data_IF_373645930100
#
_entry.id   IF_373645930100
#
_cell.length_a   1.000
_cell.length_b   1.000
_cell.length_c   1.000
_cell.angle_alpha   90.00
_cell.angle_beta   90.00
_cell.angle_gamma   90.00
#
_symmetry.space_group_name_H-M   'P 1'
#
loop_
_entity.id
_entity.type
_entity.pdbx_description
1 polymer ?
#
# COMPACT_ATOMS: atom_id res chain seq x y z
N UNK A 1 -54.56 51.86 11.80
CA UNK A 1 -54.99 53.25 12.50
C UNK A 1 -53.28 53.38 13.16
N UNK A 2 -53.15 54.90 12.68
CA UNK A 2 -51.72 55.97 13.21
C UNK A 2 -50.76 55.88 14.04
N UNK A 3 -49.78 56.39 13.39
CA UNK A 3 -48.87 57.43 13.85
C UNK A 3 -47.93 57.32 14.26
N UNK A 4 -46.62 57.45 13.76
CA UNK A 4 -46.15 58.63 14.30
C UNK A 4 -45.13 59.05 15.37
N UNK A 5 -43.79 59.01 15.43
CA UNK A 5 -43.12 59.97 15.32
C UNK A 5 -41.24 59.85 15.81
N UNK A 6 -40.53 60.17 15.02
CA UNK A 6 -39.89 61.39 15.03
C UNK A 6 -38.52 61.34 16.01
N UNK A 7 -37.41 60.81 15.53
CA UNK A 7 -36.17 61.40 15.54
C UNK A 7 -35.65 62.17 16.90
N UNK A 8 -34.54 62.00 17.55
CA UNK A 8 -32.95 63.10 17.93
C UNK A 8 -32.06 62.70 18.31
N UNK A 9 -31.03 63.31 17.04
CA UNK A 9 -29.97 63.22 17.44
C UNK A 9 -29.37 63.72 18.05
N UNK A 10 -28.44 63.16 18.91
CA UNK A 10 -26.63 63.85 19.26
C UNK A 10 -25.87 63.27 19.33
N UNK A 11 -25.20 64.41 18.85
CA UNK A 11 -23.72 63.36 18.22
C UNK A 11 -22.77 63.19 19.94
N UNK A 12 -22.35 62.26 19.78
CA UNK A 12 -20.85 62.48 20.95
C UNK A 12 -19.44 61.68 20.45
N UNK A 13 -18.46 62.11 19.77
CA UNK A 13 -17.32 61.81 19.69
C UNK A 13 -16.86 61.10 20.37
N UNK A 14 -15.54 60.50 19.78
CA UNK A 14 -14.20 59.94 20.21
C UNK A 14 -14.46 58.67 21.25
N UNK A 15 -13.82 58.20 21.01
CA UNK A 15 -12.17 57.27 21.05
C UNK A 15 -12.45 56.00 20.38
N UNK A 16 -11.29 56.13 19.43
CA UNK A 16 -11.12 55.00 18.64
C UNK A 16 -9.91 54.54 19.28
N UNK A 17 -9.96 53.20 20.24
CA UNK A 17 -9.09 52.41 20.82
C UNK A 17 -8.56 51.64 20.13
N UNK A 18 -7.77 51.71 19.40
CA UNK A 18 -6.69 50.75 18.40
C UNK A 18 -6.49 49.62 19.35
N UNK A 19 -7.14 48.26 19.47
CA UNK A 19 -6.70 46.87 20.04
C UNK A 19 -5.78 46.62 19.22
N UNK A 20 -4.66 46.39 19.08
CA UNK A 20 -4.07 45.13 18.44
C UNK A 20 -4.60 43.71 17.67
N UNK A 21 -4.79 43.68 16.50
CA UNK A 21 -5.33 42.81 16.05
C UNK A 21 -4.14 41.52 16.64
N UNK A 22 -4.27 40.82 17.13
CA UNK A 22 -3.19 39.63 17.34
C UNK A 22 -4.03 38.38 16.40
N UNK A 23 -3.05 38.14 14.95
CA UNK A 23 -3.09 37.59 14.09
C UNK A 23 -3.00 36.29 14.95
N UNK A 24 -3.82 35.69 15.33
CA UNK A 24 -4.07 34.21 15.39
C UNK A 24 -3.26 33.67 14.12
N UNK A 25 -2.38 33.71 13.66
CA UNK A 25 -1.43 32.50 12.61
C UNK A 25 -1.87 31.50 13.41
N UNK A 26 -2.76 30.63 12.64
CA UNK A 26 -3.41 29.35 12.73
C UNK A 26 -2.06 29.01 12.35
N UNK A 27 -1.42 28.24 12.84
CA UNK A 27 -0.32 27.12 12.36
C UNK A 27 -1.26 26.12 11.63
N UNK A 28 -1.31 26.09 10.18
CA UNK A 28 -1.43 24.95 9.76
C UNK A 28 -0.77 23.65 9.37
N UNK A 29 -0.81 23.23 10.74
CA UNK A 29 -0.29 21.53 10.86
C UNK A 29 -0.75 21.16 9.31
N UNK A 30 0.18 20.90 8.10
CA UNK A 30 -0.19 20.09 7.21
C UNK A 30 0.01 18.44 7.94
N UNK A 31 -0.76 18.36 8.37
CA UNK A 31 -0.64 16.53 8.84
C UNK A 31 -0.65 16.41 7.22
N UNK A 32 0.23 15.94 7.04
CA UNK A 32 0.39 14.49 5.70
C UNK A 32 -0.56 13.67 6.03
N UNK A 33 -1.48 13.71 4.66
CA UNK A 33 -2.65 12.97 4.35
C UNK A 33 -2.07 11.45 3.41
N UNK A 34 -0.56 11.34 3.45
CA UNK A 34 -0.11 9.83 3.55
C UNK A 34 0.36 9.44 5.02
N UNK A 35 0.09 8.31 5.03
CA UNK A 35 0.27 7.60 7.06
C UNK A 35 0.89 6.35 6.29
N UNK A 36 1.95 5.48 7.67
CA UNK A 36 2.54 4.22 7.46
C UNK A 36 2.13 3.00 8.15
N UNK A 37 2.07 2.22 6.59
CA UNK A 37 1.56 0.33 6.97
C UNK A 37 2.82 -0.29 7.32
N UNK A 38 2.58 -1.41 7.85
CA UNK A 38 3.52 -2.07 7.89
C UNK A 38 3.45 -3.63 7.01
N UNK A 39 3.93 -3.89 6.07
CA UNK A 39 4.17 -5.06 5.40
C UNK A 39 4.70 -6.25 6.06
N UNK A 40 4.22 -7.83 6.17
CA UNK A 40 4.10 -8.65 7.47
C UNK A 40 5.28 -9.46 6.62
N UNK A 41 5.64 -8.98 5.03
CA UNK A 41 7.07 -9.52 4.73
C UNK A 41 8.26 -9.01 5.08
N UNK A 42 8.46 -8.04 6.04
CA UNK A 42 9.23 -7.09 6.46
C UNK A 42 9.64 -8.45 7.47
N UNK A 43 9.12 -9.09 8.09
CA UNK A 43 8.95 -9.92 9.25
C UNK A 43 8.76 -11.02 8.77
N UNK A 44 9.24 -11.88 7.43
CA UNK A 44 9.19 -13.34 6.81
C UNK A 44 10.45 -13.87 7.76
N UNK A 45 11.33 -13.64 7.84
CA UNK A 45 12.42 -14.68 8.29
C UNK A 45 11.89 -14.96 9.82
N UNK A 46 11.80 -14.27 10.62
CA UNK A 46 11.59 -14.28 11.87
C UNK A 46 10.18 -15.03 12.06
N UNK A 47 9.39 -15.13 11.29
CA UNK A 47 7.80 -16.27 10.68
C UNK A 47 8.12 -17.29 10.37
N UNK A 48 9.03 -17.51 8.72
CA UNK A 48 9.20 -18.72 9.02
C UNK A 48 10.35 -19.42 9.66
N UNK A 49 10.61 -19.02 10.44
CA UNK A 49 11.63 -19.26 11.66
C UNK A 49 10.61 -19.83 13.03
N UNK A 50 9.89 -19.80 12.74
CA UNK A 50 9.11 -19.83 13.98
C UNK A 50 9.44 -18.68 15.16
N UNK A 51 10.26 -17.48 15.23
CA UNK A 51 10.10 -16.87 16.54
C UNK A 51 9.62 -16.02 16.88
N UNK A 52 8.70 -15.36 15.08
CA UNK A 52 7.46 -15.00 15.41
C UNK A 52 5.94 -15.73 15.26
N UNK A 53 5.42 -15.80 16.21
CA UNK A 53 4.21 -16.39 15.29
C UNK A 53 3.68 -15.72 14.69
N UNK A 54 2.90 -16.56 13.55
CA UNK A 54 2.66 -15.47 12.33
C UNK A 54 1.01 -14.68 12.90
N UNK A 55 -0.01 -15.33 13.96
CA UNK A 55 -0.86 -14.41 14.68
C UNK A 55 -0.86 -13.47 15.39
N UNK A 56 0.16 -13.25 15.83
CA UNK A 56 1.26 -12.16 16.37
C UNK A 56 1.38 -10.60 15.95
N UNK A 57 1.16 -11.13 14.67
CA UNK A 57 1.53 -10.16 13.67
C UNK A 57 1.00 -8.80 13.93
N UNK A 58 -0.54 -8.44 14.33
CA UNK A 58 -1.10 -7.39 14.58
C UNK A 58 -0.42 -6.64 16.22
N UNK A 59 0.17 -7.44 17.09
CA UNK A 59 0.68 -7.08 18.40
C UNK A 59 1.94 -6.81 17.98
N UNK A 60 2.67 -7.28 16.75
CA UNK A 60 4.17 -7.16 16.55
C UNK A 60 4.24 -5.96 16.06
N UNK A 61 3.02 -5.19 14.97
CA UNK A 61 2.72 -3.92 14.36
C UNK A 61 2.82 -2.41 15.63
N UNK A 62 1.97 -3.29 16.77
CA UNK A 62 1.91 -2.24 17.26
C UNK A 62 3.22 -1.71 18.70
N UNK A 63 4.11 -2.96 18.39
CA UNK A 63 5.04 -2.70 19.60
C UNK A 63 5.88 -1.38 18.57
N UNK A 64 6.21 -1.02 16.96
CA UNK A 64 6.80 -0.81 16.20
C UNK A 64 5.97 0.97 16.16
N UNK A 65 4.72 0.76 17.00
CA UNK A 65 4.01 2.30 16.59
C UNK A 65 3.27 2.24 15.78
N UNK A 66 3.27 1.44 14.64
CA UNK A 66 2.52 1.56 13.50
C UNK A 66 1.33 1.13 13.34
N UNK A 67 0.05 1.77 13.32
CA UNK A 67 -1.39 1.16 13.40
C UNK A 67 -1.99 0.76 12.42
N UNK A 68 -1.53 0.61 11.00
CA UNK A 68 -1.70 -0.17 9.86
C UNK A 68 -0.76 -1.41 9.38
N UNK A 69 -1.60 -2.44 8.73
CA UNK A 69 -0.95 -3.69 8.61
C UNK A 69 -1.05 -4.20 7.02
N UNK A 70 0.13 -4.84 6.39
CA UNK A 70 -0.25 -5.47 5.11
C UNK A 70 -0.05 -7.16 5.23
N UNK A 71 -1.12 -8.03 5.01
CA UNK A 71 -0.67 -9.26 5.01
C UNK A 71 -0.60 -10.07 4.19
N UNK A 72 0.51 -11.07 4.06
CA UNK A 72 0.88 -11.80 2.99
C UNK A 72 0.29 -13.21 3.20
N UNK A 73 -0.56 -13.76 2.27
CA UNK A 73 -1.37 -15.08 1.91
C UNK A 73 -0.06 -16.03 2.13
N UNK A 74 0.76 -16.09 1.39
CA UNK A 74 2.12 -16.86 1.21
C UNK A 74 2.81 -17.46 2.22
N UNK A 75 2.71 -16.64 3.37
CA UNK A 75 3.25 -16.64 4.76
C UNK A 75 2.50 -17.79 5.86
N UNK A 76 0.80 -17.69 5.19
CA UNK A 76 -0.36 -18.44 5.75
C UNK A 76 -0.16 -19.86 5.26
N UNK A 77 -0.17 -20.01 3.37
CA UNK A 77 -0.24 -20.93 3.06
C UNK A 77 0.72 -21.94 3.04
N UNK A 78 2.03 -21.58 3.30
CA UNK A 78 3.07 -22.07 2.41
C UNK A 78 4.24 -21.71 3.86
N UNK A 79 4.43 -21.46 4.49
CA UNK A 79 5.36 -20.84 5.61
C UNK A 79 4.48 -21.46 6.73
N UNK A 80 3.73 -21.54 7.24
CA UNK A 80 2.60 -21.75 8.35
C UNK A 80 1.59 -23.17 8.24
N UNK A 81 1.69 -23.97 9.89
CA UNK A 81 0.71 -25.05 9.67
C UNK A 81 -0.79 -23.74 10.02
N UNK A 82 -1.06 -23.05 10.18
CA UNK A 82 -2.45 -22.39 10.38
C UNK A 82 -3.49 -22.71 9.79
N UNK A 83 -3.20 -23.26 8.54
CA UNK A 83 -4.41 -23.29 7.75
C UNK A 83 -5.30 -24.73 7.71
N UNK A 84 -3.85 -25.72 8.51
CA UNK A 84 -4.08 -26.98 8.80
C UNK A 84 -4.74 -26.90 10.45
N UNK A 85 -4.81 -26.62 10.91
CA UNK A 85 -5.00 -26.10 11.99
C UNK A 85 -6.59 -25.61 11.95
N UNK A 86 -6.95 -24.43 11.41
CA UNK A 86 -8.47 -24.19 11.07
C UNK A 86 -8.66 -23.86 9.91
N UNK A 87 -10.05 -23.37 9.81
CA UNK A 87 -10.47 -22.96 8.33
C UNK A 87 -10.26 -21.34 8.09
N UNK A 88 -10.30 -21.23 7.00
CA UNK A 88 -9.74 -19.60 6.68
C UNK A 88 -11.21 -18.86 7.32
N UNK A 89 -12.25 -19.39 7.65
CA UNK A 89 -12.98 -18.75 8.35
C UNK A 89 -13.21 -18.28 9.69
N UNK A 90 -12.44 -18.95 10.21
CA UNK A 90 -11.74 -19.09 11.73
C UNK A 90 -10.80 -18.57 11.83
N UNK A 91 -9.88 -18.66 10.79
CA UNK A 91 -8.91 -17.49 10.65
C UNK A 91 -9.02 -16.25 10.31
N UNK A 92 -9.68 -15.43 10.09
CA UNK A 92 -10.82 -14.90 9.10
C UNK A 92 -11.19 -13.72 10.46
N UNK A 93 -11.89 -14.74 11.23
CA UNK A 93 -12.18 -13.85 13.05
C UNK A 93 -11.30 -13.63 13.66
N UNK A 94 -10.48 -15.10 13.70
CA UNK A 94 -8.97 -14.21 14.80
C UNK A 94 -8.05 -13.29 14.30
N UNK A 95 -8.01 -13.04 13.13
CA UNK A 95 -6.95 -12.01 12.44
C UNK A 95 -7.51 -10.49 13.07
N UNK A 96 -8.81 -10.86 12.36
CA UNK A 96 -10.00 -9.39 12.88
C UNK A 96 -9.62 -9.00 14.36
N UNK A 97 -10.24 -10.06 15.25
CA UNK A 97 -10.17 -9.90 16.42
C UNK A 97 -8.50 -9.02 17.11
N UNK A 98 -7.40 -9.85 16.61
CA UNK A 98 -6.43 -9.51 16.86
C UNK A 98 -6.03 -8.17 16.56
N UNK A 99 -6.58 -7.69 15.26
CA UNK A 99 -6.39 -6.79 15.04
C UNK A 99 -7.13 -5.46 15.91
N UNK A 100 -8.58 -6.00 15.90
CA UNK A 100 -8.84 -4.77 16.79
C UNK A 100 -8.25 -5.05 18.65
N UNK A 101 -8.33 -5.95 18.94
CA UNK A 101 -7.26 -5.79 20.03
C UNK A 101 -6.14 -5.15 20.14
N UNK A 102 -5.45 -4.57 19.51
CA UNK A 102 -4.35 -3.71 19.60
C UNK A 102 -4.62 -2.84 18.87
N UNK A 103 -5.70 -2.31 18.58
CA UNK A 103 -6.21 -1.12 17.39
C UNK A 103 -5.65 -0.81 16.40
N UNK A 104 -5.23 -1.66 15.53
CA UNK A 104 -4.59 -2.30 14.51
C UNK A 104 -5.61 -1.92 13.34
N UNK A 105 -5.58 -1.00 12.20
CA UNK A 105 -6.44 -1.56 11.14
C UNK A 105 -5.88 -2.30 10.22
N UNK A 106 -6.28 -3.03 9.21
CA UNK A 106 -6.11 -4.40 8.36
C UNK A 106 -6.32 -3.51 6.98
N UNK A 107 -5.22 -3.24 6.61
CA UNK A 107 -5.18 -2.31 5.17
C UNK A 107 -5.00 -2.98 3.48
N UNK A 108 -3.94 -3.87 3.84
CA UNK A 108 -3.52 -4.59 2.79
C UNK A 108 -3.43 -5.70 3.16
N UNK A 109 -3.92 -7.28 2.10
CA UNK A 109 -4.14 -8.22 2.18
C UNK A 109 -2.60 -8.73 0.57
N UNK A 110 -1.76 -9.27 0.29
CA UNK A 110 -1.06 -9.58 -0.52
C UNK A 110 -1.38 -11.01 -1.08
N UNK A 111 -2.02 -11.34 -2.04
CA UNK A 111 -1.87 -12.88 -2.72
C UNK A 111 -1.05 -12.80 -3.79
N UNK A 112 0.02 -14.18 -3.12
CA UNK A 112 0.92 -14.78 -4.13
C UNK A 112 0.50 -16.65 -4.07
N UNK A 113 1.40 -16.93 -5.14
CA UNK A 113 0.68 -18.42 -5.58
C UNK A 113 -0.60 -18.69 -5.98
N UNK A 114 -1.75 -17.91 -6.24
CA UNK A 114 -2.83 -18.31 -6.56
C UNK A 114 -3.06 -18.64 -8.05
N UNK A 115 -1.93 -18.71 -8.76
CA UNK A 115 -1.98 -18.89 -10.29
C UNK A 115 -2.32 -17.67 -10.91
N UNK A 116 -1.87 -17.84 -12.32
CA UNK A 116 -1.90 -17.02 -13.55
C UNK A 116 -2.61 -15.92 -13.86
N UNK A 117 -3.13 -15.06 -13.74
CA UNK A 117 -3.65 -14.02 -14.22
C UNK A 117 -3.59 -13.73 -15.77
N UNK A 118 -2.03 -13.60 -15.54
CA UNK A 118 -2.01 -13.53 -17.37
C UNK A 118 -1.63 -14.70 -18.27
N UNK A 119 -1.98 -15.05 -17.69
CA UNK A 119 -2.14 -16.90 -18.64
C UNK A 119 -2.61 -17.12 -19.95
N UNK A 120 -1.69 -17.04 -20.99
CA UNK A 120 -2.98 -17.49 -22.36
C UNK A 120 -3.86 -18.37 -22.52
N UNK A 121 -3.00 -19.52 -21.82
CA UNK A 121 -4.15 -21.26 -20.47
C UNK A 121 -5.59 -20.29 -20.88
N UNK A 122 -6.45 -20.37 -21.22
CA UNK A 122 -8.08 -19.92 -20.47
C UNK A 122 -8.08 -20.40 -19.37
N UNK A 123 -8.30 -21.77 -19.46
CA UNK A 123 -8.33 -22.95 -18.16
C UNK A 123 -7.41 -22.25 -16.93
N UNK A 124 -6.47 -22.31 -16.69
CA UNK A 124 -5.46 -21.92 -15.97
C UNK A 124 -5.63 -20.62 -15.27
N UNK A 125 -5.84 -19.28 -16.30
CA UNK A 125 -6.40 -17.76 -15.83
C UNK A 125 -7.64 -18.25 -15.29
N UNK A 126 -8.59 -18.87 -15.65
CA UNK A 126 -10.32 -18.54 -15.13
C UNK A 126 -10.05 -19.30 -13.54
N UNK A 127 -9.02 -20.82 -13.45
CA UNK A 127 -8.83 -20.89 -12.44
C UNK A 127 -8.05 -20.27 -11.43
N UNK A 128 -7.22 -19.40 -12.02
CA UNK A 128 -6.82 -17.84 -11.22
C UNK A 128 -7.58 -17.16 -10.49
N UNK A 129 -8.50 -17.00 -11.59
CA UNK A 129 -9.42 -16.01 -11.40
C UNK A 129 -10.38 -16.58 -10.32
N UNK A 130 -10.67 -17.48 -9.93
CA UNK A 130 -11.76 -17.86 -9.13
C UNK A 130 -10.94 -18.29 -7.58
N UNK A 131 -9.50 -18.56 -7.67
CA UNK A 131 -8.61 -18.63 -6.85
C UNK A 131 -8.44 -17.52 -5.84
N UNK A 132 -8.56 -16.62 -6.53
CA UNK A 132 -8.19 -14.75 -6.34
C UNK A 132 -9.67 -13.86 -5.81
N UNK A 133 -10.62 -14.59 -5.99
CA UNK A 133 -12.31 -13.98 -5.73
C UNK A 133 -12.45 -14.71 -4.46
N UNK A 134 -11.73 -16.07 -3.61
CA UNK A 134 -11.83 -16.69 -2.19
C UNK A 134 -11.11 -15.42 -1.63
N UNK A 135 -9.61 -15.03 -2.09
CA UNK A 135 -8.84 -14.25 -1.57
C UNK A 135 -9.23 -12.67 -1.23
N UNK A 136 -10.28 -12.31 -2.26
CA UNK A 136 -11.04 -11.18 -2.04
C UNK A 136 -12.35 -11.59 -0.83
N UNK A 137 -12.97 -12.17 -0.96
CA UNK A 137 -13.88 -12.25 0.34
C UNK A 137 -13.47 -12.37 1.87
N UNK A 138 -12.03 -13.02 1.72
CA UNK A 138 -11.34 -13.35 2.83
C UNK A 138 -10.77 -12.14 3.23
N UNK A 139 -10.30 -10.88 2.20
CA UNK A 139 -9.88 -9.83 2.85
C UNK A 139 -10.98 -8.58 3.21
N UNK A 140 -12.12 -8.89 2.71
CA UNK A 140 -13.06 -8.03 2.59
C UNK A 140 -13.46 -8.40 4.39
N UNK A 141 -13.35 -9.70 4.71
CA UNK A 141 -14.23 -9.98 6.40
C UNK A 141 -13.14 -9.37 6.83
N UNK A 142 -11.78 -9.83 7.05
CA UNK A 142 -11.32 -9.35 7.82
C UNK A 142 -11.10 -7.39 7.83
N UNK A 143 -11.69 -6.86 6.59
CA UNK A 143 -11.48 -5.14 6.73
C UNK A 143 -10.66 -4.99 6.23
N UNK A 144 -9.86 -5.18 5.47
CA UNK A 144 -9.01 -5.03 4.30
C UNK A 144 -9.79 -3.97 3.53
N UNK A 145 -9.03 -2.80 2.87
CA UNK A 145 -9.54 -1.92 1.94
C UNK A 145 -8.87 -2.79 0.32
N UNK A 146 -7.43 -2.68 0.51
CA UNK A 146 -6.68 -3.36 -0.71
C UNK A 146 -6.34 -5.04 -1.02
N UNK A 147 -6.31 -5.50 -2.11
CA UNK A 147 -6.06 -6.72 -2.49
C UNK A 147 -4.92 -6.73 -3.29
N UNK A 148 -3.81 -6.79 -2.85
CA UNK A 148 -2.87 -6.85 -3.87
C UNK A 148 -2.30 -8.14 -4.61
N UNK A 149 -2.39 -8.36 -6.39
CA UNK A 149 -2.04 -9.58 -7.04
C UNK A 149 -1.00 -9.31 -7.81
N UNK A 150 -0.25 -10.37 -8.96
CA UNK A 150 0.76 -10.48 -9.17
C UNK A 150 -0.02 -10.81 -10.89
N UNK A 151 0.87 -10.49 -11.89
CA UNK A 151 0.59 -10.62 -13.42
C UNK A 151 1.62 -11.31 -14.04
N UNK A 152 1.37 -12.81 -13.81
CA UNK A 152 2.45 -13.67 -14.66
C UNK A 152 1.40 -14.57 -15.53
N UNK A 153 2.66 -15.22 -15.78
CA UNK A 153 2.26 -16.46 -17.15
C UNK A 153 1.88 -16.37 -18.43
N UNK A 154 2.46 -14.98 -18.70
CA UNK A 154 2.56 -14.82 -19.99
C UNK A 154 4.11 -14.09 -20.63
N UNK A 155 4.74 -14.28 -21.42
CA UNK A 155 6.01 -13.62 -21.86
C UNK A 155 5.58 -12.51 -23.13
N UNK A 156 4.53 -12.66 -24.07
CA UNK A 156 4.65 -11.70 -25.35
C UNK A 156 3.01 -10.56 -24.59
N UNK A 157 4.08 -9.40 -24.68
CA UNK A 157 3.43 -8.14 -24.30
C UNK A 157 1.99 -7.73 -24.50
N UNK A 158 1.49 -7.89 -25.74
CA UNK A 158 0.37 -8.10 -26.28
C UNK A 158 -0.97 -9.17 -25.50
N UNK A 159 -0.53 -10.14 -25.83
CA UNK A 159 -1.38 -11.38 -25.01
C UNK A 159 -1.51 -10.77 -23.32
N UNK A 160 -0.08 -10.79 -22.62
CA UNK A 160 -0.46 -10.33 -21.83
C UNK A 160 -0.81 -9.30 -21.01
N UNK A 161 -0.97 -8.18 -21.99
CA UNK A 161 -2.15 -6.91 -21.76
C UNK A 161 -3.21 -7.17 -21.80
N UNK A 162 -3.60 -8.07 -22.80
CA UNK A 162 -4.90 -8.42 -23.14
C UNK A 162 -5.45 -9.19 -21.98
N UNK A 163 -4.99 -10.64 -21.64
CA UNK A 163 -5.46 -11.46 -20.43
C UNK A 163 -5.51 -10.93 -18.98
N UNK A 164 -4.40 -10.00 -18.62
CA UNK A 164 -3.96 -8.85 -17.52
C UNK A 164 -5.42 -7.68 -17.33
N UNK A 165 -6.06 -7.26 -18.53
CA UNK A 165 -6.79 -6.58 -18.77
C UNK A 165 -8.40 -7.32 -18.29
N UNK A 166 -8.96 -8.69 -18.67
CA UNK A 166 -9.71 -9.19 -18.38
C UNK A 166 -9.77 -9.79 -17.32
N UNK A 167 -8.19 -10.51 -16.53
CA UNK A 167 -8.31 -10.72 -15.41
C UNK A 167 -8.97 -9.47 -14.17
N UNK A 168 -8.34 -8.79 -14.32
CA UNK A 168 -8.68 -7.51 -13.71
C UNK A 168 -9.80 -6.99 -13.57
N UNK A 169 -10.24 -7.02 -14.97
CA UNK A 169 -11.74 -6.28 -14.69
C UNK A 169 -12.79 -7.43 -14.35
N UNK A 170 -12.39 -8.51 -14.08
CA UNK A 170 -13.55 -9.51 -13.43
C UNK A 170 -13.33 -9.54 -11.81
N UNK A 171 -12.22 -9.49 -11.48
CA UNK A 171 -11.86 -9.05 -10.15
C UNK A 171 -12.09 -8.03 -9.60
N UNK A 172 -11.80 -6.75 -10.13
CA UNK A 172 -12.60 -5.60 -9.37
C UNK A 172 -14.32 -5.27 -9.37
N UNK A 173 -14.51 -6.24 -10.27
CA UNK A 173 -16.21 -5.95 -10.64
C UNK A 173 -16.32 -7.22 -10.23
N UNK A 174 -15.97 -8.18 -9.20
CA UNK A 174 -16.39 -8.96 -7.93
C UNK A 174 -16.70 -8.41 -7.38
N UNK A 175 -15.90 -7.20 -6.40
CA UNK A 175 -16.28 -6.61 -4.96
C UNK A 175 -15.68 -5.39 -5.69
N UNK A 176 -16.95 -4.29 -5.71
CA UNK A 176 -16.34 -2.89 -5.24
C UNK A 176 -16.27 -2.28 -4.39
N UNK A 177 -16.20 -2.59 -3.37
CA UNK A 177 -15.89 -1.82 -1.82
C UNK A 177 -14.53 -2.56 -1.36
N UNK A 178 -13.77 -3.20 -2.15
CA UNK A 178 -12.29 -3.84 -2.17
C UNK A 178 -11.56 -3.19 -3.56
N UNK A 179 -10.49 -2.59 -3.21
CA UNK A 179 -9.52 -2.24 -4.42
C UNK A 179 -8.56 -3.77 -4.83
N UNK A 180 -8.22 -3.94 -5.94
CA UNK A 180 -7.47 -5.00 -6.73
C UNK A 180 -6.41 -4.00 -7.08
N UNK A 181 -5.04 -4.14 -6.55
CA UNK A 181 -4.23 -3.50 -6.91
C UNK A 181 -3.17 -4.41 -7.63
N UNK A 182 -1.94 -4.18 -8.42
CA UNK A 182 -0.92 -4.58 -8.97
C UNK A 182 0.54 -4.33 -8.97
N UNK A 183 1.60 -4.97 -8.13
CA UNK A 183 2.60 -4.66 -7.99
C UNK A 183 3.20 -4.95 -9.02
N UNK A 184 4.63 -4.19 -9.27
CA UNK A 184 5.39 -4.05 -10.25
C UNK A 184 6.46 -5.37 -9.31
N UNK A 185 6.05 -6.58 -9.84
CA UNK A 185 6.98 -7.53 -9.02
C UNK A 185 7.24 -8.74 -10.15
N UNK A 186 8.32 -8.08 -10.71
CA UNK A 186 9.39 -9.41 -11.83
C UNK A 186 8.42 -9.00 -13.15
N UNK A 187 9.02 -10.02 -14.19
CA UNK A 187 7.85 -10.09 -15.88
C UNK A 187 8.09 -8.98 -16.40
N UNK A 188 7.13 -8.67 -17.02
CA UNK A 188 6.36 -7.69 -17.97
C UNK A 188 6.18 -6.69 -16.86
N UNK A 189 5.31 -6.99 -15.30
CA UNK A 189 4.91 -6.43 -14.88
C UNK A 189 5.96 -5.28 -13.99
N UNK A 190 7.51 -5.78 -14.35
CA UNK A 190 8.53 -4.40 -13.53
C UNK A 190 8.76 -3.27 -14.63
N UNK A 191 8.12 -3.04 -15.59
CA UNK A 191 8.12 -2.06 -16.40
C UNK A 191 6.91 -1.37 -16.36
N UNK A 192 7.32 -0.39 -15.56
CA UNK A 192 6.34 0.86 -15.01
C UNK A 192 5.34 1.06 -16.39
N UNK A 193 5.93 1.41 -17.78
CA UNK A 193 5.32 1.70 -18.64
C UNK A 193 4.03 0.35 -19.13
N UNK A 194 4.56 -0.38 -18.66
CA UNK A 194 3.79 -2.12 -19.28
C UNK A 194 2.37 -1.30 -18.31
N UNK A 195 2.81 -1.90 -17.54
CA UNK A 195 1.98 -1.60 -16.28
C UNK A 195 0.62 -0.96 -16.03
N UNK A 196 1.54 0.52 -16.05
CA UNK A 196 0.54 1.87 -16.15
C UNK A 196 -0.15 1.80 -17.71
N UNK A 197 -0.26 0.95 -19.11
CA UNK A 197 -1.16 0.68 -20.14
C UNK A 197 -2.24 -0.48 -19.82
N UNK A 198 -1.68 -1.18 -19.25
CA UNK A 198 -2.67 -2.51 -18.37
C UNK A 198 -3.55 -2.01 -17.66
N UNK A 199 -3.60 -0.76 -16.93
CA UNK A 199 -4.29 -0.14 -15.89
C UNK A 199 -5.25 1.40 -16.94
N UNK A 200 -4.54 1.86 -17.75
CA UNK A 200 -5.27 2.65 -18.87
C UNK A 200 -6.44 1.95 -19.73
N UNK A 201 -5.77 0.79 -19.37
CA UNK A 201 -7.36 -0.18 -20.60
C UNK A 201 -8.33 -0.37 -19.26
N UNK A 202 -7.53 -1.65 -18.05
CA UNK A 202 -9.03 -1.46 -17.10
C UNK A 202 -9.48 -0.84 -17.09
N UNK A 203 -9.43 0.95 -16.37
CA UNK A 203 -10.33 1.85 -16.62
C UNK A 203 -11.60 1.69 -15.67
N UNK A 204 -11.17 1.01 -14.59
CA UNK A 204 -12.10 0.76 -13.35
C UNK A 204 -11.62 1.56 -11.90
N UNK A 205 -12.35 2.28 -11.55
CA UNK A 205 -11.94 3.07 -10.12
C UNK A 205 -11.17 2.25 -9.20
N UNK A 206 -11.66 0.82 -9.04
CA UNK A 206 -11.19 0.46 -7.70
C UNK A 206 -9.93 -0.78 -8.12
N UNK A 207 -9.65 -0.05 -9.24
CA UNK A 207 -8.69 -1.11 -9.94
C UNK A 207 -7.17 -0.24 -10.05
N UNK A 208 -6.09 -0.72 -9.90
CA UNK A 208 -5.10 0.22 -10.07
C UNK A 208 -3.64 -0.29 -9.33
N UNK A 209 -2.65 0.50 -8.91
CA UNK A 209 -0.84 0.12 -8.49
C UNK A 209 -0.76 0.03 -7.28
N UNK A 210 0.42 -0.75 -6.96
CA UNK A 210 1.03 -0.22 -5.79
C UNK A 210 2.40 -0.66 -6.06
N UNK A 211 2.84 0.96 -6.53
CA UNK A 211 4.09 1.11 -7.22
C UNK A 211 5.15 0.37 -5.44
N UNK A 212 6.29 -0.44 -5.98
CA UNK A 212 7.18 -0.89 -5.30
C UNK A 212 8.21 0.12 -5.55
N UNK A 213 9.14 0.44 -4.37
CA UNK A 213 10.21 1.39 -4.73
C UNK A 213 11.83 0.39 -5.42
N UNK A 214 11.45 -0.79 -5.28
CA UNK A 214 12.20 -1.63 -5.08
C UNK A 214 12.38 -3.13 -6.81
N UNK A 215 10.87 -3.53 -7.27
CA UNK A 215 10.79 -4.55 -7.65
C UNK A 215 10.79 -4.19 -9.45
N UNK A 216 11.73 -3.68 -9.76
CA UNK A 216 12.22 -3.11 -11.30
C UNK A 216 12.92 -3.99 -11.96
N UNK A 217 13.18 -4.94 -10.91
CA UNK A 217 14.15 -5.87 -12.31
C UNK A 217 13.12 -6.66 -13.31
N UNK A 218 13.65 -6.50 -14.65
CA UNK A 218 12.97 -6.88 -15.99
C UNK A 218 13.35 -8.01 -16.71
N UNK A 219 14.82 -8.48 -16.10
CA UNK A 219 15.40 -9.99 -16.32
C UNK A 219 16.70 -10.13 -15.35
N UNK A 220 16.31 -11.31 -15.22
CA UNK A 220 17.27 -11.97 -14.22
C UNK A 220 16.89 -13.14 -13.73
N UNK A 221 17.50 -13.91 -13.17
CA UNK A 221 17.48 -14.93 -11.89
C UNK A 221 17.09 -14.46 -10.61
N UNK A 222 16.33 -15.57 -9.71
CA UNK A 222 16.32 -15.52 -8.70
C UNK A 222 17.86 -15.08 -7.75
N UNK A 223 17.58 -13.27 -7.14
CA UNK A 223 18.52 -13.16 -6.17
C UNK A 223 19.74 -12.34 -7.49
N UNK A 224 19.91 -12.16 -8.64
CA UNK A 224 20.43 -11.62 -9.74
C UNK A 224 19.48 -11.08 -10.87
N UNK A 225 19.61 -9.38 -10.75
CA UNK A 225 19.06 -9.10 -12.09
C UNK A 225 20.03 -8.44 -12.86
N UNK A 226 19.82 -8.85 -14.00
CA UNK A 226 20.39 -8.84 -15.26
C UNK A 226 20.26 -6.89 -16.39
N UNK A 227 18.84 -6.94 -15.70
CA UNK A 227 17.88 -5.49 -16.62
C UNK A 227 17.43 -4.74 -15.72
N UNK A 228 17.43 -3.49 -15.17
CA UNK A 228 16.83 -3.03 -14.28
C UNK A 228 15.78 -1.98 -15.30
N UNK A 229 15.04 -1.74 -14.84
CA UNK A 229 14.17 -0.63 -15.47
C UNK A 229 14.35 0.48 -14.50
N UNK A 230 14.14 1.47 -14.79
CA UNK A 230 14.53 2.70 -14.04
C UNK A 230 13.56 3.22 -12.66
N UNK A 231 13.76 3.08 -11.89
CA UNK A 231 12.67 2.77 -10.60
C UNK A 231 12.48 4.01 -10.50
N UNK A 232 12.65 5.77 -10.38
CA UNK A 232 12.28 6.52 -10.48
C UNK A 232 11.33 6.50 -11.17
N UNK A 233 11.26 6.42 -12.63
CA UNK A 233 10.97 6.83 -14.14
C UNK A 233 9.34 5.61 -13.77
N UNK A 234 9.50 4.07 -13.12
CA UNK A 234 9.05 3.06 -12.95
C UNK A 234 7.40 3.66 -12.36
N UNK A 235 8.34 4.49 -10.76
CA UNK A 235 6.96 4.53 -10.15
C UNK A 235 6.31 6.02 -10.57
N UNK A 236 7.21 6.89 -10.95
CA UNK A 236 6.00 8.02 -11.68
C UNK A 236 5.41 7.47 -12.68
N UNK A 237 5.48 6.57 -13.90
CA UNK A 237 4.52 6.00 -14.46
C UNK A 237 3.36 5.46 -13.67
N UNK A 238 3.29 4.94 -12.27
CA UNK A 238 2.49 3.61 -11.80
C UNK A 238 1.95 4.75 -10.62
N UNK A 239 2.37 5.96 -10.61
CA UNK A 239 1.31 6.87 -9.31
C UNK A 239 0.08 7.18 -9.53
N UNK A 240 -0.08 7.63 -10.99
CA UNK A 240 -1.49 7.76 -11.20
C UNK A 240 -2.25 6.88 -11.15
N UNK A 241 -2.39 5.61 -11.28
CA UNK A 241 -2.92 4.54 -10.34
C UNK A 241 -3.02 4.00 -9.22
N UNK A 242 -2.02 4.68 -8.49
CA UNK A 242 -1.60 4.17 -7.14
C UNK A 242 -2.80 4.02 -5.82
N UNK A 243 -2.88 2.86 -5.18
CA UNK A 243 -4.15 2.77 -4.19
C UNK A 243 -3.44 2.44 -2.72
N UNK A 244 -1.80 2.21 -3.42
CA UNK A 244 -1.06 1.80 -2.12
C UNK A 244 0.27 1.63 -2.35
N UNK A 245 0.97 2.57 -1.81
CA UNK A 245 2.28 2.37 -2.27
C UNK A 245 3.43 1.41 -1.06
N UNK A 246 4.35 0.10 -1.85
CA UNK A 246 5.56 0.27 -0.89
C UNK A 246 6.75 0.60 -1.12
N UNK A 247 7.30 0.68 0.23
CA UNK A 247 8.61 1.73 0.71
C UNK A 247 9.85 0.49 0.66
N UNK A 248 9.81 -0.35 -0.36
CA UNK A 248 11.06 -1.36 -0.12
C UNK A 248 12.61 -0.44 0.43
N UNK A 249 12.70 -1.31 0.54
CA UNK A 249 14.11 -0.52 1.80
C UNK A 249 14.98 -1.75 2.08
N UNK A 250 16.43 -1.44 1.77
CA UNK A 250 17.45 -3.02 2.19
C UNK A 250 18.28 -1.95 3.45
N UNK A 251 19.27 -1.07 2.82
CA UNK A 251 20.54 -0.92 4.21
C UNK A 251 20.42 1.02 3.99
N UNK A 252 20.96 0.67 5.21
CA UNK A 252 20.48 2.18 6.11
C UNK A 252 22.23 2.57 6.38
N UNK A 253 22.61 3.83 5.95
CA UNK A 253 24.26 4.78 6.13
C UNK A 253 23.78 4.95 7.82
N UNK A 254 25.16 5.92 8.53
CA UNK A 254 24.85 6.39 9.95
C UNK A 254 24.35 7.17 10.10
N UNK A 255 23.47 8.20 9.12
CA UNK A 255 22.51 9.38 8.92
C UNK A 255 21.23 8.76 9.24
N UNK A 256 20.79 7.20 9.17
CA UNK A 256 19.72 6.90 8.53
C UNK A 256 19.01 7.14 7.16
N UNK A 257 19.89 7.21 6.32
CA UNK A 257 19.61 7.25 5.23
C UNK A 257 19.85 5.83 4.30
N UNK A 258 18.44 5.47 3.32
CA UNK A 258 18.63 4.38 2.95
C UNK A 258 19.31 4.39 1.66
N UNK A 259 20.90 3.44 1.47
CA UNK A 259 21.95 3.87 0.26
C UNK A 259 21.60 2.98 -0.56
N UNK A 260 20.21 2.20 -0.83
CA UNK A 260 20.12 1.60 -2.29
C UNK A 260 18.66 2.45 -3.24
N UNK A 261 18.04 3.01 -2.39
CA UNK A 261 16.99 4.05 -3.27
C UNK A 261 16.89 5.36 -2.65
N UNK A 262 17.17 6.26 -3.33
CA UNK A 262 17.11 7.87 -3.00
C UNK A 262 15.35 8.02 -2.66
N UNK A 263 15.56 7.80 -1.06
CA UNK A 263 14.09 8.00 -0.91
C UNK A 263 13.28 9.52 -0.73
N UNK A 264 14.63 10.62 -0.31
CA UNK A 264 14.10 11.94 -0.76
C UNK A 264 13.63 12.25 -2.49
N UNK A 265 14.05 11.82 -3.59
CA UNK A 265 13.73 11.48 -4.76
C UNK A 265 12.12 10.87 -5.03
N UNK A 266 12.27 9.43 -4.18
CA UNK A 266 11.03 8.75 -4.54
C UNK A 266 9.81 9.24 -3.86
N UNK A 267 9.95 9.96 -2.80
CA UNK A 267 8.87 10.41 -2.13
C UNK A 267 8.51 11.95 -2.30
N UNK A 268 9.48 12.48 -2.91
CA UNK A 268 9.14 13.93 -4.07
C UNK A 268 7.88 12.99 -4.90
N UNK A 269 8.48 11.96 -5.92
CA UNK A 269 7.72 11.61 -7.23
C UNK A 269 5.82 11.03 -6.69
N UNK A 270 6.33 10.94 -5.14
CA UNK A 270 4.96 10.04 -4.59
C UNK A 270 3.78 11.26 -4.02
N UNK A 271 4.46 12.19 -3.39
CA UNK A 271 3.63 13.51 -3.30
C UNK A 271 3.09 14.65 -4.21
N UNK A 272 4.32 14.63 -5.26
CA UNK A 272 4.30 15.36 -6.44
C UNK A 272 3.01 14.61 -7.72
N UNK A 273 2.80 13.70 -7.10
CA UNK A 273 1.56 12.53 -8.06
C UNK A 273 -0.11 13.12 -7.00
N UNK A 274 0.15 13.51 -5.57
CA UNK A 274 -0.92 13.97 -5.13
C UNK A 274 -1.46 12.82 -4.15
N UNK A 275 -0.59 11.74 -4.05
CA UNK A 275 -1.15 10.70 -3.13
C UNK A 275 -1.61 11.07 -1.78
N UNK A 276 -2.47 10.44 -1.54
CA UNK A 276 -3.37 10.20 0.01
C UNK A 276 -3.86 8.78 -0.06
N UNK A 277 -2.65 8.49 0.99
CA UNK A 277 -3.01 6.94 1.44
C UNK A 277 -1.98 6.20 2.52
N UNK A 278 -1.69 4.98 2.37
CA UNK A 278 -0.51 4.58 2.87
C UNK A 278 0.87 3.69 2.54
N UNK A 279 1.53 3.80 2.85
CA UNK A 279 3.00 3.77 2.29
C UNK A 279 3.24 2.42 3.44
N UNK A 280 3.12 1.70 2.72
CA UNK A 280 3.89 0.34 3.60
C UNK A 280 5.36 0.06 3.96
N UNK A 281 5.75 -0.27 4.76
CA UNK A 281 7.03 -0.66 5.31
C UNK A 281 7.37 -1.81 4.61
N UNK A 282 8.21 -2.42 3.86
CA UNK A 282 8.91 -3.74 3.28
C UNK A 282 10.23 -3.41 3.38
N UNK A 283 10.52 -4.13 4.58
CA UNK A 283 12.21 -4.23 4.79
C UNK A 283 13.07 -5.37 4.04
N UNK A 284 13.76 -5.94 3.13
CA UNK A 284 14.42 -6.86 2.85
C UNK A 284 16.18 -6.86 3.27
N UNK A 285 16.46 -5.97 3.97
CA UNK A 285 17.74 -5.96 4.25
C UNK A 285 18.22 -7.52 5.06
N UNK A 286 19.62 -7.41 4.67
CA UNK A 286 20.27 -8.24 5.73
C UNK A 286 21.38 -8.05 6.20
N UNK A 287 21.85 -6.63 6.69
CA UNK A 287 22.91 -5.94 7.42
C UNK A 287 22.68 -5.80 8.53
N UNK A 288 21.33 -5.58 8.95
CA UNK A 288 20.51 -5.16 10.43
C UNK A 288 19.28 -6.28 10.61
N UNK A 289 18.64 -6.39 12.15
CA UNK A 289 17.33 -7.42 12.20
C UNK A 289 16.47 -6.53 11.52
N UNK A 290 15.59 -7.59 11.40
CA UNK A 290 14.09 -7.21 10.67
C UNK A 290 13.17 -6.04 11.44
N UNK A 291 13.16 -6.13 12.92
CA UNK A 291 13.29 -4.91 13.95
C UNK A 291 14.27 -3.28 13.57
N UNK A 292 15.01 -3.79 13.57
CA UNK A 292 15.82 -2.55 13.12
C UNK A 292 15.68 -1.75 11.61
N UNK A 293 15.75 -2.59 10.37
CA UNK A 293 15.50 -2.22 9.45
C UNK A 293 13.90 -1.65 9.27
N UNK A 294 12.67 -2.13 10.23
CA UNK A 294 11.22 -1.71 9.85
C UNK A 294 11.26 -0.47 10.81
N UNK A 295 12.11 -0.04 11.90
CA UNK A 295 12.21 1.33 12.68
C UNK A 295 13.35 1.70 11.72
N UNK A 296 14.59 1.89 11.60
CA UNK A 296 14.70 2.61 10.28
C UNK A 296 14.44 3.28 9.41
N UNK A 297 13.20 2.27 7.87
CA UNK A 297 12.26 2.70 7.37
C UNK A 297 11.35 3.86 7.78
N UNK A 298 10.95 3.38 9.53
CA UNK A 298 10.13 4.44 9.55
C UNK A 298 10.39 5.77 9.71
N UNK A 299 11.33 5.57 10.63
CA UNK A 299 11.80 6.76 10.53
C UNK A 299 12.24 7.62 9.78
N UNK A 300 12.68 7.38 8.69
CA UNK A 300 13.09 7.91 7.38
C UNK A 300 11.65 8.25 6.67
N UNK A 301 10.95 7.15 6.61
CA UNK A 301 9.64 7.98 6.10
C UNK A 301 9.25 8.82 6.60
N UNK A 302 8.72 9.18 8.60
CA UNK A 302 8.48 9.95 9.14
C UNK A 302 8.59 11.12 9.24
N UNK A 303 10.61 11.43 8.29
CA UNK A 303 11.09 12.54 8.16
C UNK A 303 10.67 13.05 7.09
N UNK A 304 10.47 12.34 6.18
CA UNK A 304 9.95 12.74 4.46
C UNK A 304 8.51 13.13 4.47
N UNK A 305 7.87 12.79 5.24
CA UNK A 305 6.13 13.07 4.62
C UNK A 305 5.74 13.76 5.71
#
# INVERSE_FOLDING_TARGET
MKRRNFAKLTALSSLIGFAPMQTFSKSLNNESDIKISLAQWSLNKSIKSGELPILDFAKKARLFDINAIEYVASLYTEHSDVLDRMPMSSLAKELLKRSDDYGIDNFLFMIDGQGDLASSRKRIRLEAIENHKRWIDFSFTIGCKTMRVNLRGEDNLDRWTENSVKSLSVLSNYNKNLNVVVENHGDLSSNGKYLANVMSKVNIDNCGTLPDFGNFCIDGNPGLCFKWYDIYKGVKELMPYAHAVSAKSYHFDDNGDETSIDYYKMLDIVKDAGYKGYIGIEFEGNRMSEDEGIIATKKLLEKLI
#
